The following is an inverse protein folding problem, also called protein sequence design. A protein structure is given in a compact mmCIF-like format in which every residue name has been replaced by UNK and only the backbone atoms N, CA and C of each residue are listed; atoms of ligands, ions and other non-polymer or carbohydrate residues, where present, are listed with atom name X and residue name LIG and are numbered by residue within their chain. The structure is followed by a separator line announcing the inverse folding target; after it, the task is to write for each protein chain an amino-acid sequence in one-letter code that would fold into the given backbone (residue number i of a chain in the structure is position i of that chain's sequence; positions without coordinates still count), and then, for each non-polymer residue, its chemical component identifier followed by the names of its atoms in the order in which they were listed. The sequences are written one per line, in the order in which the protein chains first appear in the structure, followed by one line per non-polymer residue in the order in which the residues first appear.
data_IF_457719969455
#
_entry.id   IF_457719969455
#
_cell.length_a   1.000
_cell.length_b   1.000
_cell.length_c   1.000
_cell.angle_alpha   90.00
_cell.angle_beta   90.00
_cell.angle_gamma   90.00
#
_symmetry.space_group_name_H-M   'P 1'
#
loop_
_entity.id
_entity.type
_entity.pdbx_description
1 polymer ?
#
# COMPACT_ATOMS: atom_id res chain seq x y z
N UNK A 1 -22.03 -5.97 14.93
CA UNK A 1 -21.08 -6.35 14.32
C UNK A 1 -20.61 -5.34 13.09
N UNK A 2 -19.30 -5.24 13.09
CA UNK A 2 -19.37 -4.27 12.43
C UNK A 2 -19.04 -3.97 10.70
N UNK A 3 -19.43 -2.93 10.39
CA UNK A 3 -20.22 -3.32 8.58
C UNK A 3 -19.30 -2.35 8.60
N UNK A 4 -18.55 -2.98 7.62
CA UNK A 4 -17.31 -1.71 6.61
C UNK A 4 -18.22 -1.57 5.10
N UNK A 5 -17.75 -0.55 4.69
CA UNK A 5 -18.64 0.17 3.33
C UNK A 5 -18.17 -1.15 2.15
N UNK A 6 -18.79 -0.94 0.97
CA UNK A 6 -18.42 -2.25 -0.08
C UNK A 6 -17.74 -0.51 -0.69
N UNK A 7 -16.06 -1.14 -1.85
CA UNK A 7 -15.45 -0.66 -2.23
C UNK A 7 -16.06 -0.11 -3.06
N UNK A 8 -15.02 1.44 -3.69
CA UNK A 8 -15.68 1.95 -4.88
C UNK A 8 -15.85 1.48 -6.11
N UNK A 9 -15.23 0.26 -6.57
CA UNK A 9 -14.76 -0.68 -7.70
C UNK A 9 -16.17 -1.62 -8.05
N UNK A 10 -16.67 -1.70 -6.65
CA UNK A 10 -17.82 -2.47 -7.14
C UNK A 10 -18.92 -1.85 -7.92
N UNK A 11 -19.12 -0.49 -7.58
CA UNK A 11 -20.18 0.16 -8.11
C UNK A 11 -19.27 0.81 -9.71
N UNK A 12 -18.44 0.20 -9.90
CA UNK A 12 -18.04 0.46 -11.50
C UNK A 12 -18.86 -0.52 -12.64
N UNK A 13 -18.94 -1.83 -11.50
CA UNK A 13 -19.51 -2.98 -12.69
C UNK A 13 -20.93 -2.69 -13.67
N UNK A 14 -21.98 -1.54 -13.42
CA UNK A 14 -22.62 -1.73 -14.49
C UNK A 14 -21.82 -0.91 -15.72
N UNK A 15 -20.61 -0.06 -15.59
CA UNK A 15 -20.21 0.98 -16.34
C UNK A 15 -19.60 0.17 -17.42
N UNK A 16 -18.58 -0.90 -16.37
CA UNK A 16 -17.55 -1.87 -16.99
C UNK A 16 -18.69 -2.85 -18.61
N UNK A 17 -19.78 -3.13 -17.72
CA UNK A 17 -20.73 -4.14 -18.73
C UNK A 17 -21.02 -3.13 -19.78
N UNK A 18 -21.54 -2.05 -19.76
CA UNK A 18 -22.16 -0.91 -20.60
C UNK A 18 -20.56 -0.70 -22.12
N UNK A 19 -19.21 -0.34 -21.10
CA UNK A 19 -18.52 -0.37 -22.22
C UNK A 19 -17.93 -1.36 -22.56
N UNK A 20 -18.24 -2.54 -22.06
CA UNK A 20 -17.65 -3.89 -22.71
C UNK A 20 -18.71 -3.98 -24.36
N UNK A 21 -20.07 -4.20 -24.43
CA UNK A 21 -20.65 -4.11 -25.41
C UNK A 21 -20.36 -2.78 -26.59
N UNK A 22 -19.16 -2.04 -26.37
CA UNK A 22 -18.47 -1.46 -27.38
C UNK A 22 -17.93 -2.05 -28.62
N UNK A 23 -18.80 -1.45 -29.79
CA UNK A 23 -18.00 -2.84 -31.10
C UNK A 23 -16.40 -2.51 -31.07
N UNK A 24 -15.65 -1.59 -30.90
CA UNK A 24 -14.34 -1.34 -31.08
C UNK A 24 -13.49 -2.28 -30.06
N UNK A 25 -14.09 -2.77 -28.72
CA UNK A 25 -13.84 -2.87 -27.63
C UNK A 25 -13.60 -1.77 -26.34
N UNK A 26 -12.76 -2.05 -25.31
CA UNK A 26 -12.62 -0.86 -23.95
C UNK A 26 -11.20 -1.33 -23.92
N UNK A 27 -11.19 -0.04 -23.42
CA UNK A 27 -9.78 0.39 -22.74
C UNK A 27 -10.38 0.80 -21.14
N UNK A 28 -9.94 -0.41 -20.07
CA UNK A 28 -10.20 -0.27 -18.57
C UNK A 28 -9.07 0.33 -17.90
N UNK A 29 -10.10 1.87 -17.16
CA UNK A 29 -8.98 2.28 -16.54
C UNK A 29 -9.66 2.63 -15.37
N UNK A 30 -9.84 1.51 -15.14
CA UNK A 30 -11.12 1.61 -13.41
C UNK A 30 -9.98 1.33 -12.31
N UNK A 31 -8.89 0.80 -12.44
CA UNK A 31 -8.20 0.41 -12.02
C UNK A 31 -6.77 0.72 -12.11
N UNK A 32 -6.25 1.51 -11.24
CA UNK A 32 -4.58 1.62 -11.17
C UNK A 32 -3.32 0.37 -10.82
N UNK A 33 -3.83 -0.55 -11.74
CA UNK A 33 -2.82 -1.43 -11.41
C UNK A 33 -1.68 -1.55 -12.58
N UNK A 34 -0.68 -1.37 -12.54
CA UNK A 34 0.59 -1.23 -13.59
C UNK A 34 0.56 -2.23 -14.56
N UNK A 35 0.46 -2.68 -16.01
CA UNK A 35 0.80 -3.58 -16.53
C UNK A 35 2.18 -4.20 -17.17
N UNK A 36 2.99 -3.07 -17.14
CA UNK A 36 4.23 -3.29 -17.30
C UNK A 36 4.81 -4.10 -16.46
N UNK A 37 6.08 -5.45 -17.35
CA UNK A 37 6.75 -6.05 -16.45
C UNK A 37 7.18 -5.71 -14.93
N UNK A 38 7.64 -6.45 -13.96
CA UNK A 38 8.64 -5.85 -13.07
C UNK A 38 9.95 -5.79 -13.92
N UNK A 39 11.10 -4.79 -13.70
CA UNK A 39 11.99 -4.73 -14.06
C UNK A 39 12.67 -5.76 -13.87
N UNK A 40 13.79 -6.26 -15.23
CA UNK A 40 14.72 -7.32 -14.97
C UNK A 40 15.77 -7.39 -13.57
N UNK A 41 16.28 -6.19 -13.52
CA UNK A 41 17.05 -6.22 -12.26
C UNK A 41 16.22 -5.92 -10.81
N UNK A 42 15.01 -6.10 -10.34
CA UNK A 42 14.49 -6.34 -9.37
C UNK A 42 14.05 -8.19 -9.88
N UNK A 43 14.25 -8.72 -10.56
CA UNK A 43 13.10 -9.87 -10.87
C UNK A 43 14.59 -10.31 -10.42
N UNK A 44 15.84 -10.49 -11.21
CA UNK A 44 16.87 -10.99 -10.89
C UNK A 44 17.07 -11.30 -9.47
N UNK A 45 17.78 -10.06 -8.57
CA UNK A 45 17.91 -10.11 -7.14
C UNK A 45 16.79 -11.10 -6.33
N UNK A 46 15.76 -10.54 -6.79
CA UNK A 46 14.75 -11.86 -6.12
C UNK A 46 14.83 -13.30 -6.02
N UNK A 47 15.48 -13.88 -7.27
CA UNK A 47 15.64 -15.25 -7.62
C UNK A 47 17.04 -15.20 -6.78
N UNK A 48 18.37 -14.60 -7.13
CA UNK A 48 19.23 -14.55 -6.43
C UNK A 48 19.06 -14.85 -4.54
N UNK A 49 18.75 -14.29 -4.21
CA UNK A 49 17.48 -14.10 -2.59
C UNK A 49 16.77 -15.09 -2.26
N UNK A 50 16.72 -15.52 -3.35
CA UNK A 50 15.27 -16.69 -3.02
C UNK A 50 15.81 -17.65 -1.79
N UNK A 51 16.75 -18.24 -1.79
CA UNK A 51 17.97 -19.24 -1.11
C UNK A 51 17.92 -18.24 0.54
N UNK A 52 17.20 -17.71 1.24
CA UNK A 52 17.31 -17.13 2.52
C UNK A 52 16.72 -18.19 3.41
N UNK A 53 17.82 -18.22 4.21
CA UNK A 53 17.37 -19.02 5.86
C UNK A 53 17.13 -18.25 6.75
N UNK A 54 16.10 -18.54 7.96
CA UNK A 54 16.69 -18.01 9.43
C UNK A 54 14.66 -16.85 9.41
N UNK A 55 14.39 -16.76 10.82
CA UNK A 55 13.74 -15.89 10.65
C UNK A 55 13.43 -14.47 10.62
N UNK A 56 13.03 -13.57 10.07
CA UNK A 56 13.25 -12.29 9.33
C UNK A 56 13.01 -11.52 10.50
N UNK A 57 13.60 -10.71 10.70
CA UNK A 57 13.45 -9.10 11.73
C UNK A 57 12.27 -8.82 11.45
N UNK A 58 11.09 -8.06 12.36
CA UNK A 58 10.18 -7.46 11.80
C UNK A 58 10.80 -6.01 11.66
N UNK A 59 11.96 -5.52 11.94
CA UNK A 59 12.42 -4.21 11.53
C UNK A 59 12.94 -4.08 10.10
N UNK A 60 13.43 -5.11 9.70
CA UNK A 60 14.26 -6.04 8.18
C UNK A 60 15.77 -5.75 8.23
N UNK A 61 15.90 -5.81 7.25
CA UNK A 61 17.84 -5.89 7.69
C UNK A 61 18.07 -4.34 7.39
N UNK A 62 19.57 -4.13 7.98
CA UNK A 62 20.05 -2.90 8.20
C UNK A 62 20.24 -2.61 6.89
N UNK A 63 20.81 -3.40 5.54
CA UNK A 63 20.68 -2.77 4.24
C UNK A 63 19.63 -2.28 3.52
N UNK A 64 18.67 -3.12 3.57
CA UNK A 64 17.25 -2.75 3.40
C UNK A 64 16.90 -1.02 3.70
N UNK A 65 17.26 -1.04 5.60
CA UNK A 65 16.68 0.18 6.31
C UNK A 65 17.46 1.18 5.83
N UNK A 66 19.13 1.15 5.34
CA UNK A 66 20.18 2.23 4.37
C UNK A 66 19.61 2.25 3.24
N UNK A 67 19.27 1.09 2.62
CA UNK A 67 18.69 1.78 1.06
C UNK A 67 17.72 2.77 1.14
N UNK A 68 16.54 2.22 1.94
CA UNK A 68 15.56 3.63 1.71
C UNK A 68 15.92 4.78 2.29
N UNK A 69 17.01 5.00 3.52
CA UNK A 69 17.37 6.19 3.78
C UNK A 69 17.77 7.08 2.55
N UNK A 70 18.93 6.38 2.08
CA UNK A 70 19.40 6.63 0.76
C UNK A 70 18.15 6.91 -0.53
N UNK A 71 17.47 6.38 -0.81
CA UNK A 71 16.73 6.31 -1.73
C UNK A 71 15.50 7.78 -1.69
N UNK A 72 14.91 8.27 0.06
CA UNK A 72 14.89 9.44 0.53
C UNK A 72 15.68 10.74 0.10
N UNK A 73 16.91 10.45 0.60
CA UNK A 73 18.07 11.79 0.27
C UNK A 73 18.10 11.80 -1.18
N UNK A 74 18.40 11.03 -2.16
CA UNK A 74 18.36 11.01 -3.58
C UNK A 74 16.76 11.68 -4.44
N UNK A 75 15.52 10.98 -3.79
CA UNK A 75 14.51 11.48 -4.47
C UNK A 75 13.88 12.14 -4.01
N UNK A 76 13.64 12.47 -2.58
CA UNK A 76 12.86 13.73 -1.62
C UNK A 76 13.27 14.39 -1.14
N UNK A 77 15.00 14.54 -1.29
CA UNK A 77 16.08 15.29 -0.72
C UNK A 77 15.46 15.35 0.77
N UNK A 78 15.64 14.51 1.38
CA UNK A 78 14.97 14.27 2.70
C UNK A 78 16.78 13.73 3.02
N UNK A 79 17.52 14.63 3.73
CA UNK A 79 18.86 13.92 4.40
C UNK A 79 18.85 13.59 5.56
N UNK A 80 19.89 12.85 5.94
CA UNK A 80 19.41 12.75 7.59
C UNK A 80 18.62 11.80 8.44
N UNK A 81 17.85 11.04 7.25
CA UNK A 81 16.99 10.11 8.57
C UNK A 81 17.57 8.79 8.91
N UNK A 82 17.21 8.74 10.01
CA UNK A 82 17.88 7.68 11.06
C UNK A 82 17.11 6.10 10.11
N UNK A 83 18.07 5.28 10.12
CA UNK A 83 17.69 3.86 9.60
C UNK A 83 16.82 3.33 10.69
N UNK A 84 17.21 3.49 12.26
CA UNK A 84 16.41 3.13 13.01
C UNK A 84 14.70 3.97 12.79
N UNK A 85 14.37 4.78 12.48
CA UNK A 85 13.46 5.26 11.91
C UNK A 85 12.68 4.79 10.77
N UNK A 86 13.39 3.73 9.93
CA UNK A 86 12.64 2.87 8.75
C UNK A 86 12.38 1.76 9.42
N UNK A 87 10.63 1.50 9.21
CA UNK A 87 10.49 0.06 9.30
C UNK A 87 9.79 -0.33 7.70
N UNK A 88 9.86 -1.38 6.90
CA UNK A 88 9.47 -1.98 6.49
C UNK A 88 8.26 -2.55 6.05
N UNK A 89 7.39 -2.56 5.34
CA UNK A 89 6.16 -3.50 5.74
C UNK A 89 5.46 -3.92 4.59
N UNK A 90 4.42 -4.82 4.75
CA UNK A 90 3.97 -6.07 3.92
C UNK A 90 3.33 -5.33 2.75
N UNK A 91 3.97 -4.03 1.90
CA UNK A 91 2.68 -3.43 1.06
C UNK A 91 1.88 -2.61 2.14
N UNK A 92 1.87 -1.11 1.71
CA UNK A 92 1.39 -0.20 2.49
C UNK A 92 -0.08 -0.56 2.93
N UNK A 93 -0.97 -0.94 2.33
CA UNK A 93 -2.30 -0.82 2.90
C UNK A 93 -2.61 -1.45 4.03
N UNK A 94 -1.91 -2.99 4.01
CA UNK A 94 -2.28 -3.32 5.69
C UNK A 94 -1.52 -2.56 6.81
N UNK A 95 0.11 -1.82 6.46
CA UNK A 95 -0.09 -0.76 7.37
C UNK A 95 -1.24 0.24 7.63
N UNK A 96 -1.78 0.64 6.28
CA UNK A 96 -2.32 1.97 6.76
C UNK A 96 -3.83 1.48 7.25
N UNK A 97 -4.47 0.60 7.20
CA UNK A 97 -5.45 -0.26 7.90
C UNK A 97 -5.17 -0.23 9.54
N UNK A 98 -3.98 -0.60 9.97
CA UNK A 98 -3.75 -0.72 11.27
C UNK A 98 -3.34 0.43 12.17
N UNK A 99 -2.99 1.26 11.30
CA UNK A 99 -2.00 2.39 11.69
C UNK A 99 -3.11 3.04 12.89
N UNK A 100 -4.12 3.51 12.52
CA UNK A 100 -5.10 4.30 13.76
C UNK A 100 -4.85 3.18 14.92
N UNK A 101 -5.27 2.20 15.12
CA UNK A 101 -5.02 0.45 16.54
C UNK A 101 -3.53 0.73 16.79
N UNK A 102 -2.58 1.26 15.93
CA UNK A 102 -1.32 0.64 16.17
C UNK A 102 -0.96 2.12 16.89
N UNK A 103 -1.38 3.42 16.88
CA UNK A 103 -1.55 4.55 17.77
C UNK A 103 -2.14 4.92 18.61
N UNK A 104 -3.20 3.70 18.73
CA UNK A 104 -3.67 3.75 20.63
C UNK A 104 -5.36 4.36 20.11
N UNK A 105 -5.80 4.60 18.61
CA UNK A 105 -6.82 5.12 18.83
C UNK A 105 -8.33 4.50 19.07
N UNK A 106 -9.30 5.12 19.77
CA UNK A 106 -9.98 4.17 19.88
C UNK A 106 -11.72 5.05 20.09
N UNK A 107 -12.87 4.36 20.64
CA UNK A 107 -13.83 4.89 20.89
C UNK A 107 -14.16 6.30 21.49
N UNK A 108 -14.58 7.43 20.23
CA UNK A 108 -14.36 8.63 20.24
C UNK A 108 -13.31 9.43 20.36
N UNK A 109 -12.36 9.07 19.60
CA UNK A 109 -11.11 9.87 18.98
C UNK A 109 -11.68 10.18 17.58
N UNK A 110 -10.54 10.83 16.98
CA UNK A 110 -11.54 11.50 15.59
C UNK A 110 -10.43 11.11 14.70
N UNK A 111 -10.46 10.28 13.59
CA UNK A 111 -9.51 10.67 12.34
C UNK A 111 -10.06 11.37 10.98
N UNK A 112 -9.34 12.56 10.62
CA UNK A 112 -9.46 12.78 9.45
C UNK A 112 -8.44 12.63 7.99
N UNK A 113 -9.32 12.13 7.16
CA UNK A 113 -9.23 11.59 5.92
C UNK A 113 -10.12 13.02 4.46
N UNK A 114 -9.20 13.00 3.31
CA UNK A 114 -10.16 13.50 2.33
C UNK A 114 -11.00 13.00 1.89
N UNK A 115 -12.07 14.08 1.54
CA UNK A 115 -13.57 13.57 0.58
C UNK A 115 -12.91 12.43 0.05
N UNK A 116 -11.90 12.57 -1.23
CA UNK A 116 -11.55 12.00 -2.35
C UNK A 116 -10.47 11.38 -1.73
N UNK A 117 -10.27 10.41 -1.08
CA UNK A 117 -9.36 9.32 -0.91
C UNK A 117 -9.27 8.11 -1.03
N UNK A 118 -8.34 7.37 -0.48
CA UNK A 118 -8.03 5.48 -0.56
C UNK A 118 -9.00 5.22 0.49
N UNK A 119 -9.93 4.31 0.23
CA UNK A 119 -10.67 4.21 1.28
C UNK A 119 -10.65 3.46 2.38
N UNK A 120 -9.65 2.63 2.46
CA UNK A 120 -8.90 1.83 4.13
C UNK A 120 -8.47 3.29 4.67
N UNK A 121 -8.47 4.39 4.36
CA UNK A 121 -8.04 5.58 5.51
C UNK A 121 -9.47 5.37 6.54
N UNK A 122 -10.96 5.52 5.85
CA UNK A 122 -12.01 5.54 6.55
C UNK A 122 -12.17 3.97 7.36
N UNK A 123 -11.89 2.94 6.57
CA UNK A 123 -12.08 1.39 7.08
C UNK A 123 -11.00 1.46 8.30
N UNK A 124 -9.93 1.96 8.63
CA UNK A 124 -9.16 1.93 9.32
C UNK A 124 -9.64 2.72 10.59
N UNK A 125 -9.96 3.72 10.53
CA UNK A 125 -10.29 4.52 11.85
C UNK A 125 -12.04 3.49 12.06
N UNK A 126 -12.35 2.79 11.53
CA UNK A 126 -13.92 2.05 11.96
C UNK A 126 -13.08 1.19 12.54
N UNK A 127 -12.07 0.19 12.09
CA UNK A 127 -11.45 -0.55 12.69
C UNK A 127 -11.32 -0.68 14.23
N UNK A 128 -10.87 0.85 14.55
CA UNK A 128 -9.98 1.53 15.96
C UNK A 128 -11.19 0.90 16.87
N UNK A 129 -12.35 1.47 16.69
CA UNK A 129 -13.52 2.09 17.24
C UNK A 129 -14.24 3.00 17.71
#
# INVERSE_FOLDING_TARGET
MLTLPDYPWDTLTPYRERAAAHPDGVADLSIGTPVDPTPALIRRALTEAADAHGYPTTHGTDDLRRAVVDWYARRRGVSGLDPAAVVPTVGSKEFIAWLPTLLGLGAGDVVVHPEAAYPTYAVGALLAG
#
